data_IF_224313823724
#
_entry.id   IF_224313823724
#
_cell.length_a   1.000
_cell.length_b   1.000
_cell.length_c   1.000
_cell.angle_alpha   90.00
_cell.angle_beta   90.00
_cell.angle_gamma   90.00
#
_symmetry.space_group_name_H-M   'P 1'
#
loop_
_entity.id
_entity.type
_entity.pdbx_description
1 polymer ?
#
# COMPACT_ATOMS: atom_id res chain seq x y z
N UNK A 1 -31.73 5.25 17.85
CA UNK A 1 -31.36 4.66 16.39
C UNK A 1 -30.29 5.71 15.22
N UNK A 2 -31.36 6.92 15.03
CA UNK A 2 -30.64 8.01 14.16
C UNK A 2 -28.83 8.09 14.43
N UNK A 3 -28.72 8.46 16.02
CA UNK A 3 -27.21 8.66 16.54
C UNK A 3 -26.26 7.46 16.11
N UNK A 4 -26.52 5.87 15.96
CA UNK A 4 -26.46 5.16 15.11
C UNK A 4 -26.04 5.06 14.01
N UNK A 5 -26.62 5.58 13.32
CA UNK A 5 -26.89 5.43 11.46
C UNK A 5 -25.61 6.05 11.63
N UNK A 6 -25.55 7.72 12.50
CA UNK A 6 -24.56 8.65 11.96
C UNK A 6 -23.35 7.91 12.01
N UNK A 7 -23.19 7.41 13.50
CA UNK A 7 -21.31 6.95 13.79
C UNK A 7 -21.03 5.82 12.46
N UNK A 8 -21.76 4.66 12.18
CA UNK A 8 -21.80 3.98 11.00
C UNK A 8 -21.72 5.08 9.48
N UNK A 9 -22.45 6.06 9.33
CA UNK A 9 -21.85 6.69 8.25
C UNK A 9 -20.54 7.36 7.97
N UNK A 10 -19.97 7.89 9.01
CA UNK A 10 -19.09 8.44 9.41
C UNK A 10 -17.83 7.24 9.46
N UNK A 11 -18.05 6.45 10.06
CA UNK A 11 -16.89 5.31 9.92
C UNK A 11 -16.93 4.03 8.55
N UNK A 12 -18.13 4.05 7.81
CA UNK A 12 -18.13 3.78 6.77
C UNK A 12 -17.28 4.93 5.86
N UNK A 13 -17.86 5.84 5.66
CA UNK A 13 -17.37 7.06 4.60
C UNK A 13 -15.52 7.39 5.07
N UNK A 14 -14.86 6.72 6.67
CA UNK A 14 -13.46 6.79 6.50
C UNK A 14 -12.76 5.95 5.98
N UNK A 15 -13.69 4.62 6.66
CA UNK A 15 -13.29 3.21 5.86
C UNK A 15 -13.03 2.71 4.65
N UNK A 16 -13.66 3.28 3.38
CA UNK A 16 -13.81 3.23 2.08
C UNK A 16 -12.71 3.91 1.64
N UNK A 17 -12.08 4.79 1.70
CA UNK A 17 -10.91 5.38 1.55
C UNK A 17 -9.80 4.49 1.64
N UNK A 18 -9.87 4.34 3.20
CA UNK A 18 -8.69 3.67 3.67
C UNK A 18 -8.59 1.72 2.80
N UNK A 19 -9.84 1.68 2.95
CA UNK A 19 -9.78 -0.02 2.23
C UNK A 19 -9.11 0.26 0.99
N UNK A 20 -9.49 1.09 -0.08
CA UNK A 20 -9.31 1.74 -1.57
C UNK A 20 -7.88 1.14 -1.73
N UNK A 21 -7.55 2.21 -0.92
CA UNK A 21 -6.47 2.46 -0.94
C UNK A 21 -5.41 1.14 -0.73
N UNK A 22 -5.39 0.47 0.56
CA UNK A 22 -4.40 -0.53 0.92
C UNK A 22 -5.00 -1.40 -0.21
N UNK A 23 -6.03 -1.70 -0.63
CA UNK A 23 -6.56 -2.75 -1.68
C UNK A 23 -5.64 -2.36 -2.91
N UNK A 24 -5.23 -0.74 -3.44
CA UNK A 24 -4.48 -1.00 -4.34
C UNK A 24 -3.12 -0.74 -4.14
N UNK A 25 -2.53 -0.73 -2.70
CA UNK A 25 -1.31 -1.22 -2.89
C UNK A 25 -1.12 -2.60 -2.68
N UNK A 26 -1.69 -3.03 -2.18
CA UNK A 26 -2.11 -4.83 -2.42
C UNK A 26 -2.23 -5.45 -3.33
N UNK A 27 -2.41 -4.76 -4.62
CA UNK A 27 -2.78 -4.92 -6.05
C UNK A 27 -0.96 -4.94 -6.62
N UNK A 28 -0.73 -3.82 -6.45
CA UNK A 28 0.54 -3.23 -6.54
C UNK A 28 1.94 -4.11 -5.84
N UNK A 29 1.59 -4.70 -4.25
CA UNK A 29 2.64 -5.17 -4.50
C UNK A 29 2.55 -7.02 -4.79
N UNK A 30 1.89 -7.36 -5.42
CA UNK A 30 1.89 -8.84 -6.29
C UNK A 30 2.88 -8.41 -6.98
N UNK A 31 4.15 -9.73 -7.40
CA UNK A 31 4.60 -10.13 -7.86
C UNK A 31 4.55 -9.69 -9.87
N UNK A 32 3.20 -10.13 -10.13
CA UNK A 32 2.95 -10.17 -11.49
C UNK A 32 2.80 -8.68 -11.84
N UNK A 33 2.99 -7.25 -11.00
CA UNK A 33 2.71 -6.13 -11.64
C UNK A 33 4.29 -6.08 -12.06
N UNK A 34 5.14 -6.38 -11.73
CA UNK A 34 6.41 -6.32 -12.34
C UNK A 34 6.43 -6.93 -13.66
N UNK A 35 6.07 -8.07 -13.82
CA UNK A 35 5.92 -8.68 -15.07
C UNK A 35 4.96 -7.80 -16.00
N UNK A 36 3.83 -7.11 -15.76
CA UNK A 36 3.01 -6.17 -16.34
C UNK A 36 4.15 -5.01 -16.64
N UNK A 37 4.57 -4.74 -15.93
CA UNK A 37 5.42 -2.87 -16.11
C UNK A 37 6.94 -3.10 -16.63
N UNK A 38 7.55 -4.31 -16.50
CA UNK A 38 8.88 -4.16 -17.29
C UNK A 38 8.39 -4.43 -18.38
N UNK A 39 7.68 -5.59 -18.90
CA UNK A 39 7.53 -5.87 -20.56
C UNK A 39 6.28 -4.63 -20.79
N UNK A 40 6.03 -3.58 -20.62
CA UNK A 40 5.56 -2.47 -21.31
C UNK A 40 6.13 -2.03 -22.20
N UNK A 41 5.79 -1.40 -23.10
CA UNK A 41 6.47 -0.93 -24.73
C UNK A 41 7.03 0.35 -24.25
N UNK A 42 8.35 0.77 -24.53
CA UNK A 42 9.13 2.09 -23.76
C UNK A 42 9.88 1.78 -22.84
N UNK A 43 9.59 0.46 -21.90
CA UNK A 43 9.98 0.37 -20.80
C UNK A 43 11.53 1.06 -20.32
N UNK A 44 11.83 2.27 -19.34
CA UNK A 44 13.36 2.70 -19.24
C UNK A 44 14.33 1.60 -19.57
N UNK A 45 15.64 1.54 -19.70
CA UNK A 45 16.84 0.82 -19.54
C UNK A 45 17.41 1.57 -17.62
N UNK A 46 18.23 0.29 -17.34
CA UNK A 46 18.39 0.93 -16.32
C UNK A 46 20.21 2.09 -16.00
N UNK A 47 19.52 3.22 -15.32
CA UNK A 47 21.01 3.83 -15.50
C UNK A 47 21.97 3.15 -13.94
N UNK A 48 21.95 2.58 -14.00
CA UNK A 48 22.97 1.79 -12.67
C UNK A 48 22.98 0.18 -13.60
N UNK A 49 22.82 0.30 -14.94
CA UNK A 49 23.36 -1.27 -15.62
C UNK A 49 22.53 -2.93 -15.20
N UNK A 50 21.32 -2.35 -14.12
CA UNK A 50 20.45 -3.97 -14.19
C UNK A 50 19.81 -4.25 -15.58
N UNK A 51 20.00 -5.65 -15.91
CA UNK A 51 19.14 -5.76 -17.19
C UNK A 51 17.62 -6.06 -16.41
N UNK A 52 16.70 -5.98 -17.55
CA UNK A 52 15.33 -6.28 -17.11
C UNK A 52 15.18 -7.73 -16.70
N UNK A 53 15.79 -8.60 -16.85
CA UNK A 53 15.99 -10.54 -15.84
C UNK A 53 16.52 -9.86 -14.62
N UNK A 54 17.63 -9.00 -14.65
CA UNK A 54 17.99 -8.77 -13.09
C UNK A 54 17.40 -8.01 -11.98
N UNK A 55 16.09 -7.19 -12.49
CA UNK A 55 15.52 -5.91 -12.20
C UNK A 55 13.91 -7.02 -11.70
N UNK A 56 13.45 -8.37 -12.47
CA UNK A 56 12.21 -8.40 -12.33
C UNK A 56 12.94 -10.14 -11.02
N UNK A 57 14.03 -10.41 -11.06
CA UNK A 57 14.46 -11.29 -10.18
C UNK A 57 14.73 -10.26 -8.98
N UNK A 58 15.58 -9.54 -8.78
CA UNK A 58 15.43 -8.88 -7.14
C UNK A 58 14.22 -8.49 -7.10
N UNK A 59 13.51 -7.18 -7.59
CA UNK A 59 12.53 -6.90 -7.63
C UNK A 59 11.53 -7.86 -6.90
N UNK A 60 10.86 -8.72 -7.50
CA UNK A 60 9.99 -9.82 -7.50
C UNK A 60 10.59 -10.08 -5.88
N UNK A 61 11.68 -11.01 -5.15
CA UNK A 61 12.06 -11.04 -4.08
C UNK A 61 11.79 -10.61 -3.34
N UNK A 62 12.08 -8.73 -3.56
CA UNK A 62 11.64 -7.96 -2.21
C UNK A 62 10.21 -7.92 -2.17
N UNK A 63 9.51 -7.46 -3.16
CA UNK A 63 7.40 -7.34 -3.28
C UNK A 63 7.29 -8.89 -2.52
N UNK A 64 8.04 -10.41 -2.37
CA UNK A 64 7.82 -11.47 -1.83
C UNK A 64 8.30 -11.32 0.00
N UNK A 65 9.13 -10.74 -0.08
CA UNK A 65 9.89 -10.31 1.43
C UNK A 65 8.95 -9.72 2.27
N UNK A 66 8.44 -8.98 1.30
CA UNK A 66 7.13 -7.62 2.56
C UNK A 66 5.85 -8.89 2.89
N UNK A 67 5.74 -9.42 2.06
CA UNK A 67 4.23 -10.05 2.40
C UNK A 67 4.30 -11.63 2.98
N UNK A 68 5.74 -12.19 2.90
CA UNK A 68 5.69 -13.53 3.53
C UNK A 68 6.38 -13.44 5.12
N UNK A 69 6.62 -14.37 5.86
CA UNK A 69 6.74 -14.77 6.91
C UNK A 69 8.15 -14.88 7.34
N UNK A 70 8.99 -14.62 6.08
CA UNK A 70 10.69 -14.44 6.81
C UNK A 70 11.01 -13.92 7.33
N UNK A 71 12.24 -13.72 7.91
CA UNK A 71 13.19 -12.74 8.93
C UNK A 71 13.73 -11.77 8.06
N UNK A 72 14.59 -11.04 8.35
CA UNK A 72 15.60 -10.35 7.30
C UNK A 72 16.49 -10.85 6.05
N UNK A 73 16.62 -12.32 7.23
CA UNK A 73 17.80 -12.97 6.54
C UNK A 73 17.10 -13.15 4.99
N UNK A 74 16.04 -13.33 4.94
CA UNK A 74 15.38 -13.32 3.22
C UNK A 74 16.34 -12.50 2.17
N UNK A 75 16.67 -11.26 2.77
CA UNK A 75 16.97 -10.57 1.67
C UNK A 75 18.31 -10.50 1.82
N UNK A 76 18.75 -10.64 3.00
CA UNK A 76 20.55 -10.39 3.62
C UNK A 76 21.24 -11.43 3.39
N UNK A 77 20.39 -12.55 2.55
CA UNK A 77 21.53 -13.42 1.96
C UNK A 77 21.63 -13.54 0.52
N UNK A 78 20.82 -12.67 0.16
CA UNK A 78 21.06 -12.31 -1.07
C UNK A 78 22.33 -11.42 -1.70
N UNK A 79 23.10 -12.39 -2.82
CA UNK A 79 24.29 -12.00 -2.86
C UNK A 79 24.26 -11.65 -4.51
N UNK A 80 25.16 -10.95 -5.34
CA UNK A 80 25.34 -11.15 -6.74
C UNK A 80 26.31 -12.37 -6.72
N UNK A 81 26.40 -12.10 -8.36
CA UNK A 81 27.64 -13.76 -8.57
C UNK A 81 29.04 -13.42 -7.98
N UNK A 82 29.23 -12.32 -7.76
CA UNK A 82 30.66 -12.15 -7.35
C UNK A 82 30.72 -11.54 -5.60
N UNK A 83 29.90 -12.13 -4.92
CA UNK A 83 29.72 -12.66 -3.54
C UNK A 83 29.58 -11.06 -2.71
N UNK A 84 28.67 -9.96 -3.23
CA UNK A 84 28.81 -8.84 -2.76
C UNK A 84 27.19 -8.49 -2.43
N UNK A 85 26.81 -8.72 -1.22
CA UNK A 85 25.41 -8.55 -1.00
C UNK A 85 24.33 -7.46 -1.40
N UNK A 86 23.05 -7.95 -2.42
CA UNK A 86 22.50 -6.88 -2.82
C UNK A 86 21.96 -6.11 -1.70
N UNK A 87 21.73 -6.19 -0.62
CA UNK A 87 21.45 -4.53 0.57
C UNK A 87 22.39 -4.43 1.38
N UNK A 88 22.74 -3.43 1.59
CA UNK A 88 23.61 -2.92 2.60
C UNK A 88 22.63 -3.07 4.49
N UNK A 89 23.28 -2.47 5.28
CA UNK A 89 22.59 -2.89 6.69
C UNK A 89 21.77 -2.05 6.56
N UNK A 90 21.81 -0.26 5.86
CA UNK A 90 20.69 0.13 5.87
C UNK A 90 19.51 0.53 5.11
N UNK A 91 19.74 -0.69 4.12
CA UNK A 91 18.71 -0.77 3.44
C UNK A 91 17.98 -2.36 3.50
N UNK A 92 18.27 -3.10 4.65
CA UNK A 92 18.07 -4.04 5.37
C UNK A 92 17.32 -3.60 6.53
N UNK A 93 17.53 -2.64 7.09
CA UNK A 93 16.82 -1.90 8.25
C UNK A 93 15.61 -1.30 7.42
N UNK A 94 15.84 -0.90 6.40
CA UNK A 94 14.42 0.19 6.23
C UNK A 94 13.90 -0.79 5.30
N UNK A 95 13.77 -2.26 4.89
CA UNK A 95 13.33 -3.03 3.97
C UNK A 95 12.11 -3.51 5.31
N UNK A 96 12.88 -3.86 6.43
CA UNK A 96 11.98 -4.26 8.01
C UNK A 96 10.81 -3.51 8.19
N UNK A 97 11.21 -1.97 8.00
CA UNK A 97 10.30 -1.07 8.63
C UNK A 97 9.19 -0.87 7.65
N UNK A 98 9.98 -1.30 6.14
CA UNK A 98 9.11 -1.00 4.99
C UNK A 98 7.66 -2.44 4.84
N UNK A 99 8.19 -3.89 5.22
CA UNK A 99 7.47 -4.90 5.55
C UNK A 99 6.83 -4.74 7.12
N UNK A 100 6.88 -4.22 7.91
CA UNK A 100 6.46 -4.30 9.46
C UNK A 100 5.00 -2.86 9.10
N UNK A 101 5.16 -2.02 8.19
CA UNK A 101 3.73 -1.18 7.75
C UNK A 101 3.30 -1.78 7.25
N UNK A 102 3.41 -2.65 5.40
CA UNK A 102 2.78 -3.30 4.76
C UNK A 102 2.14 -4.81 5.76
N UNK A 103 2.66 -5.29 6.53
CA UNK A 103 1.89 -6.39 7.40
C UNK A 103 0.75 -5.69 8.20
N UNK A 104 1.42 -4.69 8.71
CA UNK A 104 0.18 -4.08 9.81
C UNK A 104 -1.16 -3.76 9.18
N UNK A 105 -0.86 -2.93 7.70
CA UNK A 105 -1.68 -2.53 6.78
C UNK A 105 -2.45 -3.47 6.41
N UNK A 106 -1.73 -5.02 5.75
CA UNK A 106 -2.79 -6.29 5.48
C UNK A 106 -3.92 -6.84 6.71
N UNK A 107 -2.96 -6.88 7.73
CA UNK A 107 -3.80 -7.20 9.27
C UNK A 107 -4.89 -6.15 9.57
N UNK A 108 -4.71 -4.91 8.93
CA UNK A 108 -6.23 -4.31 9.40
C UNK A 108 -7.50 -3.99 8.38
N UNK A 109 -6.74 -4.42 7.20
CA UNK A 109 -7.76 -4.60 6.15
C UNK A 109 -9.04 -5.74 6.27
N UNK A 110 -8.81 -6.70 6.68
CA UNK A 110 -9.88 -7.96 7.13
C UNK A 110 -10.82 -7.38 7.80
N UNK A 111 -10.61 -6.68 9.29
CA UNK A 111 -11.40 -5.85 10.06
C UNK A 111 -12.05 -4.92 9.52
N UNK A 112 -11.38 -3.85 8.97
CA UNK A 112 -12.38 -3.30 8.07
C UNK A 112 -13.25 -3.73 6.90
N UNK A 113 -13.05 -4.68 6.31
CA UNK A 113 -13.65 -4.99 5.29
C UNK A 113 -14.80 -5.94 5.84
N UNK A 114 -14.58 -6.78 6.83
CA UNK A 114 -15.66 -7.23 7.97
C UNK A 114 -16.74 -6.54 8.44
N UNK A 115 -16.28 -5.20 8.85
CA UNK A 115 -16.91 -4.08 9.46
C UNK A 115 -17.99 -3.60 8.24
N UNK A 116 -16.89 -3.43 7.01
CA UNK A 116 -18.60 -2.74 6.09
C UNK A 116 -19.37 -3.95 5.56
N UNK A 117 -18.96 -5.08 5.70
CA UNK A 117 -19.63 -6.47 5.12
C UNK A 117 -21.03 -6.30 6.49
N UNK A 118 -20.73 -6.26 7.86
CA UNK A 118 -21.68 -6.37 8.57
C UNK A 118 -22.64 -5.22 8.27
N UNK A 119 -22.17 -3.65 8.61
CA UNK A 119 -22.34 -2.31 8.00
C UNK A 119 -23.87 -2.47 6.75
N UNK A 120 -23.73 -2.93 5.94
CA UNK A 120 -24.34 -3.51 4.71
C UNK A 120 -25.28 -3.96 5.14
N UNK A 121 -24.93 -5.02 5.65
CA UNK A 121 -26.28 -6.38 6.58
C UNK A 121 -26.67 -5.87 7.10
N UNK A 122 -26.46 -4.68 8.18
CA UNK A 122 -27.13 -4.24 9.04
C UNK A 122 -28.54 -3.09 8.45
N UNK A 123 -27.56 -2.04 7.47
CA UNK A 123 -28.21 -1.69 6.33
C UNK A 123 -29.58 -1.66 6.13
N UNK A 124 -29.68 -3.31 5.33
CA UNK A 124 -30.74 -4.00 4.43
C UNK A 124 -31.55 -4.65 5.75
N UNK A 125 -31.30 -5.13 7.01
CA UNK A 125 -32.02 -5.57 8.37
C UNK A 125 -32.73 -4.58 8.74
N UNK A 126 -32.34 -3.36 9.00
CA UNK A 126 -32.59 -1.92 9.84
C UNK A 126 -33.09 -0.78 8.61
N UNK A 127 -33.41 -1.28 7.23
CA UNK A 127 -34.22 -0.31 6.75
C UNK A 127 -33.52 1.13 6.43
N UNK A 128 -32.02 1.15 6.51
CA UNK A 128 -31.14 2.44 5.95
C UNK A 128 -30.44 1.79 4.78
N UNK A 129 -30.69 1.08 4.04
CA UNK A 129 -29.78 1.01 2.62
C UNK A 129 -29.17 2.57 2.18
N UNK A 130 -30.34 3.49 1.46
CA UNK A 130 -29.75 4.56 1.05
C UNK A 130 -28.94 5.30 1.68
N UNK A 131 -29.00 5.27 3.17
CA UNK A 131 -27.98 6.19 3.74
C UNK A 131 -25.89 5.67 3.63
N UNK A 132 -26.48 4.03 3.89
CA UNK A 132 -25.27 2.79 3.27
C UNK A 132 -24.54 3.82 2.07
N UNK A 133 -25.30 3.37 1.40
CA UNK A 133 -24.82 3.52 -0.01
C UNK A 133 -24.12 5.48 -0.40
N UNK A 134 -25.13 5.96 0.30
CA UNK A 134 -24.68 7.89 0.59
C UNK A 134 -23.32 8.01 1.12
N UNK A 135 -22.83 7.42 2.24
CA UNK A 135 -21.92 7.20 2.94
C UNK A 135 -20.52 6.15 2.13
N UNK A 136 -21.00 5.15 1.40
CA UNK A 136 -19.84 5.08 0.42
C UNK A 136 -18.99 5.59 -0.57
N UNK A 137 -20.46 6.51 -0.98
CA UNK A 137 -20.33 7.33 -1.93
C UNK A 137 -19.76 8.45 -1.34
N UNK A 138 -19.89 9.14 -0.29
CA UNK A 138 -18.66 10.18 0.31
C UNK A 138 -17.48 9.17 0.30
N UNK A 139 -17.53 8.49 0.91
CA UNK A 139 -15.82 7.96 0.67
C UNK A 139 -15.28 7.53 0.09
N UNK A 140 -16.01 7.41 -1.62
CA UNK A 140 -15.90 7.71 -2.87
C UNK A 140 -14.70 9.06 -3.24
N UNK A 141 -15.28 10.20 -3.15
CA UNK A 141 -15.68 11.30 -2.93
C UNK A 141 -14.20 11.58 -2.23
N UNK A 142 -13.66 11.02 -1.03
CA UNK A 142 -12.87 11.39 0.26
C UNK A 142 -11.44 10.29 -0.44
N UNK A 143 -11.47 9.53 -1.29
CA UNK A 143 -10.55 8.64 -2.15
C UNK A 143 -10.14 9.60 -3.16
N UNK A 144 -11.07 9.77 -4.31
CA UNK A 144 -10.64 11.16 -5.39
C UNK A 144 -10.14 12.64 -4.88
N UNK A 145 -10.73 13.24 -3.51
CA UNK A 145 -9.81 14.23 -3.14
C UNK A 145 -8.55 13.67 -2.50
N UNK A 146 -8.28 12.69 -2.06
CA UNK A 146 -6.77 11.99 -1.57
C UNK A 146 -5.83 12.09 -2.19
N UNK A 147 -6.28 11.16 -3.72
CA UNK A 147 -5.94 11.30 -4.51
C UNK A 147 -5.10 12.76 -5.30
N UNK A 148 -6.06 13.59 -5.58
CA UNK A 148 -5.81 15.09 -6.39
C UNK A 148 -4.79 15.48 -5.08
N UNK A 149 -4.91 15.40 -3.82
CA UNK A 149 -3.98 16.09 -3.00
C UNK A 149 -2.99 15.29 -3.21
N UNK A 150 -2.50 13.85 -3.26
CA UNK A 150 -1.25 13.45 -3.21
C UNK A 150 -0.41 13.62 -4.68
N UNK A 151 -1.25 13.85 -6.15
CA UNK A 151 -0.97 14.18 -7.02
C UNK A 151 -1.04 16.02 -7.02
N UNK A 152 -1.49 16.50 -7.17
CA UNK A 152 -0.88 17.83 -6.24
C UNK A 152 0.77 18.05 -5.69
N UNK A 153 0.74 17.74 -4.62
CA UNK A 153 1.91 17.48 -3.54
C UNK A 153 2.96 16.42 -4.42
N UNK A 154 2.92 16.08 -4.97
CA UNK A 154 4.00 15.28 -5.93
C UNK A 154 4.75 16.21 -7.27
N UNK A 155 3.39 17.13 -7.90
CA UNK A 155 3.78 17.55 -8.97
C UNK A 155 4.66 18.90 -8.22
N UNK A 156 3.53 19.79 -6.85
CA UNK A 156 4.54 21.32 -5.87
C UNK A 156 6.22 20.90 -5.32
N UNK A 157 6.44 19.59 -4.84
CA UNK A 157 7.58 19.71 -4.32
C UNK A 157 7.84 17.96 -3.68
N UNK A 158 7.87 17.21 -4.75
CA UNK A 158 7.93 15.39 -4.39
C UNK A 158 8.50 15.34 -2.96
N UNK A 159 9.94 15.61 -3.26
CA UNK A 159 10.62 15.56 -1.98
C UNK A 159 10.04 15.65 -0.40
N UNK A 160 9.53 17.06 -0.48
CA UNK A 160 8.86 17.51 0.38
C UNK A 160 7.46 16.38 1.14
N UNK A 161 6.88 16.14 0.09
CA UNK A 161 6.04 15.03 0.46
C UNK A 161 6.75 13.93 0.66
N UNK A 162 7.78 13.51 0.05
CA UNK A 162 7.95 11.82 -0.03
C UNK A 162 8.60 12.01 1.97
N UNK A 163 9.72 13.14 1.95
CA UNK A 163 10.36 13.13 3.33
C UNK A 163 9.49 13.33 4.66
N UNK A 164 8.44 13.65 4.97
CA UNK A 164 6.94 13.66 5.47
C UNK A 164 6.81 12.45 5.50
N UNK A 165 6.34 11.75 4.48
CA UNK A 165 5.57 10.25 4.65
C UNK A 165 6.61 9.76 5.59
N UNK A 166 8.35 9.46 4.93
CA UNK A 166 8.86 9.13 5.62
C UNK A 166 9.25 8.95 7.41
N UNK A 167 8.92 10.25 7.97
CA UNK A 167 9.25 10.96 8.91
C UNK A 167 7.97 10.14 9.78
N UNK A 168 6.83 10.23 8.62
CA UNK A 168 5.56 9.53 9.60
C UNK A 168 5.67 8.17 9.60
N UNK A 169 6.09 7.42 9.49
CA UNK A 169 6.31 5.93 9.25
C UNK A 169 7.58 4.98 9.31
N UNK A 170 8.68 5.73 9.20
CA UNK A 170 9.91 4.89 9.37
C UNK A 170 10.74 6.04 10.12
N UNK A 171 11.87 5.19 11.00
CA UNK A 171 12.93 6.31 11.89
C UNK A 171 14.22 6.01 11.51
N UNK A 172 14.45 6.82 10.78
CA UNK A 172 15.83 7.48 10.61
C UNK A 172 15.83 8.33 9.13
N UNK A 173 17.19 8.52 8.72
CA UNK A 173 17.30 9.70 8.05
C UNK A 173 17.62 8.65 6.41
N UNK A 174 16.72 9.62 5.72
CA UNK A 174 16.55 9.31 4.41
C UNK A 174 17.49 9.67 3.42
#
# INVERSE_FOLDING_TARGET
>A
MRANIRIFSVLISIIVPLLLMMTSIRVLLNPFFLDYEYNQPNFPADEFGFSKADRLNWGKLSLVYLTNSAGPEFLSDLKFENGDPIYNERELSHMVDVKNLVQLMIKIMLPMAAFLVLAWILAWRLGWIPQFWKSVSLGGWLTLGMIGLILVGTVINFDALFTGFHHLFFTGST
#
